data_IF_469495605670
#
_entry.id   IF_469495605670
#
_cell.length_a   1.000
_cell.length_b   1.000
_cell.length_c   1.000
_cell.angle_alpha   90.00
_cell.angle_beta   90.00
_cell.angle_gamma   90.00
#
_symmetry.space_group_name_H-M   'P 1'
#
loop_
_entity.id
_entity.type
_entity.pdbx_description
1 polymer ?
#
# COMPACT_ATOMS: atom_id res chain seq x y z
N UNK A 1 -20.24 53.35 14.31
CA UNK A 1 -19.22 53.69 14.31
C UNK A 1 -18.48 52.65 14.26
N UNK A 2 -17.39 51.91 13.33
CA UNK A 2 -17.06 50.70 12.96
C UNK A 2 -15.62 51.18 13.32
N UNK A 3 -14.83 50.41 14.47
CA UNK A 3 -13.33 50.33 15.33
C UNK A 3 -12.39 49.93 13.55
N UNK A 4 -11.51 50.78 12.80
CA UNK A 4 -10.74 49.67 12.14
C UNK A 4 -9.44 48.97 12.61
N UNK A 5 -9.45 47.89 11.79
CA UNK A 5 -8.39 46.58 12.52
C UNK A 5 -7.61 47.49 12.68
N UNK A 6 -6.60 48.09 13.07
CA UNK A 6 -5.17 48.06 13.27
C UNK A 6 -4.71 46.94 13.67
N UNK A 7 -5.22 46.00 14.49
CA UNK A 7 -4.84 44.81 15.66
C UNK A 7 -3.24 43.95 14.61
N UNK A 8 -3.78 43.98 13.46
CA UNK A 8 -2.65 42.87 12.82
C UNK A 8 -1.12 43.73 11.98
N UNK A 9 -1.14 44.40 12.66
CA UNK A 9 0.15 45.58 12.30
C UNK A 9 0.97 45.51 13.45
N UNK A 10 0.90 45.39 14.40
CA UNK A 10 1.29 45.71 15.88
C UNK A 10 1.48 44.18 16.06
N UNK A 11 2.24 43.31 15.92
CA UNK A 11 2.77 42.20 16.56
C UNK A 11 3.18 42.80 18.24
N UNK A 12 2.17 41.54 19.33
CA UNK A 12 2.45 41.49 20.73
C UNK A 12 4.10 40.49 20.64
N UNK A 13 4.75 41.22 21.52
CA UNK A 13 5.56 41.00 21.88
C UNK A 13 6.04 39.82 23.26
N UNK A 14 4.82 39.06 23.19
CA UNK A 14 4.80 38.28 24.51
C UNK A 14 3.95 37.32 24.17
N UNK A 15 3.28 36.95 23.07
CA UNK A 15 2.40 35.92 22.14
C UNK A 15 3.25 35.11 21.90
N UNK A 16 4.42 34.10 22.76
CA UNK A 16 5.26 33.63 22.01
C UNK A 16 5.17 32.06 22.15
N UNK A 17 3.73 31.73 22.61
CA UNK A 17 3.59 30.65 22.90
C UNK A 17 1.85 30.53 22.92
N UNK A 18 1.09 30.19 21.87
CA UNK A 18 -0.58 29.56 21.75
C UNK A 18 -1.17 29.10 23.03
N UNK A 19 0.13 27.86 23.03
CA UNK A 19 -0.62 27.18 24.31
C UNK A 19 -0.80 27.55 25.43
N UNK A 20 0.31 28.37 26.01
CA UNK A 20 0.61 29.15 27.50
C UNK A 20 -1.20 30.16 27.60
N UNK A 21 -2.00 30.12 27.08
CA UNK A 21 -3.08 30.32 26.81
C UNK A 21 -4.31 29.20 27.55
N UNK A 22 -4.05 28.93 28.95
CA UNK A 22 -5.37 28.30 29.74
C UNK A 22 -6.80 27.48 28.25
N UNK A 23 -7.31 28.68 27.97
CA UNK A 23 -8.36 29.00 27.14
C UNK A 23 -8.41 28.27 25.47
N UNK A 24 -7.27 28.07 25.40
CA UNK A 24 -6.90 27.67 24.12
C UNK A 24 -6.37 25.98 24.48
N UNK A 25 -5.88 25.67 24.91
CA UNK A 25 -5.51 24.26 25.92
C UNK A 25 -7.36 23.63 26.15
N UNK A 26 -8.14 24.29 26.33
CA UNK A 26 -9.57 23.90 27.13
C UNK A 26 -10.03 23.73 25.63
N UNK A 27 -10.12 24.37 24.49
CA UNK A 27 -10.18 24.33 23.11
C UNK A 27 -10.12 23.37 22.28
N UNK A 28 -8.76 22.78 22.19
CA UNK A 28 -7.76 21.83 22.01
C UNK A 28 -7.91 20.73 22.60
N UNK A 29 -8.42 20.12 23.85
CA UNK A 29 -8.94 19.47 24.51
C UNK A 29 -10.37 18.52 24.37
N UNK A 30 -11.02 19.26 23.16
CA UNK A 30 -12.36 19.05 22.49
C UNK A 30 -12.49 18.35 21.27
N UNK A 31 -11.14 18.80 21.08
CA UNK A 31 -11.08 18.71 19.34
C UNK A 31 -11.16 16.89 19.38
N UNK A 32 -11.14 16.35 17.74
CA UNK A 32 -10.72 15.10 17.20
C UNK A 32 -9.42 15.11 17.48
N UNK A 33 -8.50 15.55 17.41
CA UNK A 33 -6.91 15.79 16.99
C UNK A 33 -6.38 15.31 18.68
N UNK A 34 -6.61 16.38 19.80
CA UNK A 34 -6.66 15.53 21.54
C UNK A 34 -6.90 13.96 21.34
N UNK A 35 -8.52 13.83 21.02
CA UNK A 35 -8.89 12.60 21.27
C UNK A 35 -7.87 11.56 20.28
N UNK A 36 -7.29 12.12 19.34
CA UNK A 36 -6.42 11.03 18.27
C UNK A 36 -5.35 11.01 18.89
N UNK A 37 -4.78 11.89 19.99
CA UNK A 37 -3.39 11.72 20.89
C UNK A 37 -3.46 11.05 21.71
N UNK A 38 -4.71 11.21 22.65
CA UNK A 38 -5.26 9.80 23.79
C UNK A 38 -5.09 8.99 23.11
N UNK A 39 -5.95 8.05 22.16
CA UNK A 39 -6.66 7.35 21.89
C UNK A 39 -5.29 6.48 20.85
N UNK A 40 -4.60 6.80 20.16
CA UNK A 40 -3.96 6.36 18.99
C UNK A 40 -2.73 6.87 19.42
N UNK A 41 -1.97 8.55 19.34
CA UNK A 41 -0.67 8.39 20.03
C UNK A 41 0.26 8.26 20.60
N UNK A 42 -0.85 8.01 21.83
CA UNK A 42 -0.49 7.80 23.46
C UNK A 42 -0.22 6.21 23.76
N UNK A 43 -1.10 5.56 22.82
CA UNK A 43 -1.18 4.22 23.18
C UNK A 43 -0.30 2.93 22.19
N UNK A 44 0.49 4.08 20.93
CA UNK A 44 1.46 3.44 20.31
C UNK A 44 2.31 2.66 21.04
N UNK A 45 2.63 1.04 21.09
CA UNK A 45 3.48 0.37 21.97
C UNK A 45 4.77 0.30 20.87
N UNK A 46 6.20 1.44 21.37
CA UNK A 46 7.19 1.44 20.34
C UNK A 46 8.01 0.38 20.17
N UNK A 47 7.71 0.07 21.08
CA UNK A 47 8.72 -1.40 21.69
C UNK A 47 8.90 -2.53 20.52
N UNK A 48 7.83 -2.00 19.80
CA UNK A 48 7.01 -3.20 18.61
C UNK A 48 7.99 -3.20 17.55
N UNK A 49 8.80 -1.71 17.38
CA UNK A 49 9.38 -1.35 15.97
C UNK A 49 11.25 -1.31 16.66
N UNK A 50 11.43 -1.82 17.69
CA UNK A 50 12.78 -2.35 18.31
C UNK A 50 13.85 -3.02 16.60
N UNK A 51 13.06 -3.67 16.16
CA UNK A 51 13.74 -4.92 15.28
C UNK A 51 14.16 -3.88 14.34
N UNK A 52 13.58 -2.98 13.79
CA UNK A 52 13.82 -2.02 12.89
C UNK A 52 15.14 -1.21 13.04
N UNK A 53 15.53 -1.32 14.22
CA UNK A 53 17.10 -0.40 14.71
C UNK A 53 18.04 -1.55 14.81
N UNK A 54 19.53 -0.76 14.78
CA UNK A 54 20.46 -1.55 15.56
C UNK A 54 20.58 -1.25 16.56
N UNK A 55 20.58 -1.69 17.32
CA UNK A 55 21.23 -1.88 18.94
C UNK A 55 22.82 -1.33 19.05
N UNK A 56 23.56 -1.38 18.26
CA UNK A 56 24.79 -0.56 18.37
C UNK A 56 25.37 0.46 17.78
N UNK A 57 24.18 1.06 16.93
CA UNK A 57 24.13 2.63 16.19
C UNK A 57 23.24 3.31 16.57
N UNK A 58 23.17 3.50 18.39
CA UNK A 58 22.10 4.65 18.93
C UNK A 58 20.83 4.77 18.84
N UNK A 59 20.49 5.38 19.90
CA UNK A 59 18.67 5.67 20.05
C UNK A 59 18.31 6.12 18.74
N UNK A 60 17.21 5.76 18.17
CA UNK A 60 16.65 6.27 16.93
C UNK A 60 16.46 8.34 17.46
N UNK A 61 16.79 8.78 16.63
CA UNK A 61 16.60 10.66 16.60
C UNK A 61 15.63 11.24 16.50
N UNK A 62 14.40 10.59 16.31
CA UNK A 62 12.66 10.68 16.34
C UNK A 62 11.86 9.36 16.61
N UNK A 63 10.66 9.92 17.92
CA UNK A 63 10.14 8.85 18.25
C UNK A 63 9.04 7.89 17.17
N UNK A 64 9.11 6.93 17.35
CA UNK A 64 8.70 6.00 16.22
C UNK A 64 7.03 6.16 16.39
N UNK A 65 6.67 6.43 17.34
CA UNK A 65 4.80 6.67 17.53
C UNK A 65 4.53 8.13 16.88
N UNK A 66 4.94 9.02 17.10
CA UNK A 66 5.34 10.43 15.89
C UNK A 66 5.08 9.59 14.41
N UNK A 67 6.00 9.15 14.28
CA UNK A 67 6.05 8.55 12.38
C UNK A 67 4.68 7.86 12.14
N UNK A 68 4.55 6.92 13.15
CA UNK A 68 3.06 5.66 13.19
C UNK A 68 2.42 6.65 12.84
N UNK A 69 2.28 7.46 13.96
CA UNK A 69 0.63 8.50 13.77
C UNK A 69 0.63 9.44 12.70
N UNK A 70 1.89 9.88 12.18
CA UNK A 70 1.78 10.66 11.38
C UNK A 70 1.71 10.13 9.56
N UNK A 71 1.52 8.39 9.69
CA UNK A 71 1.01 7.85 8.60
C UNK A 71 -0.24 7.48 8.45
N UNK A 72 -0.83 7.64 9.47
CA UNK A 72 -2.64 6.88 10.24
C UNK A 72 -3.25 8.60 9.50
N UNK A 73 -2.37 9.60 10.63
CA UNK A 73 -3.14 10.65 9.91
C UNK A 73 -3.29 11.15 8.21
N UNK A 74 -2.00 10.85 7.80
CA UNK A 74 -1.89 11.23 6.26
C UNK A 74 -2.75 10.20 6.02
N UNK A 75 -2.97 9.51 5.67
CA UNK A 75 -4.17 8.30 5.11
C UNK A 75 -5.30 8.80 5.28
N UNK A 76 -6.21 9.23 6.94
CA UNK A 76 -7.02 9.52 6.90
C UNK A 76 -7.34 10.87 6.51
N UNK A 77 -6.56 11.53 6.28
CA UNK A 77 -6.81 13.07 6.06
C UNK A 77 -6.66 13.29 4.31
N UNK A 78 -6.53 12.15 4.07
CA UNK A 78 -5.78 12.02 2.61
C UNK A 78 -5.00 12.92 1.92
N UNK A 79 -3.66 13.28 2.59
CA UNK A 79 -2.40 14.50 2.41
C UNK A 79 -1.76 13.73 1.82
N UNK A 80 -0.87 14.49 0.76
CA UNK A 80 0.34 14.34 0.44
C UNK A 80 1.16 14.71 1.25
N UNK A 81 2.58 14.55 0.87
CA UNK A 81 3.42 14.19 1.67
C UNK A 81 4.32 15.59 2.53
N UNK A 82 3.70 16.70 1.26
CA UNK A 82 4.10 18.12 1.41
C UNK A 82 3.51 18.56 2.29
N UNK A 83 1.51 18.72 1.70
CA UNK A 83 0.50 18.83 2.64
C UNK A 83 0.73 18.31 4.37
N UNK A 84 1.39 17.01 4.33
CA UNK A 84 1.39 16.57 5.49
C UNK A 84 3.07 17.21 6.29
N UNK A 85 3.53 17.33 5.77
CA UNK A 85 4.96 18.49 6.42
C UNK A 85 4.37 19.54 6.75
N UNK A 86 3.50 20.62 5.66
CA UNK A 86 2.98 21.63 6.32
C UNK A 86 2.07 21.72 7.54
N UNK A 87 1.50 20.61 7.26
CA UNK A 87 0.23 20.56 9.03
C UNK A 87 0.86 20.55 10.06
N UNK A 88 1.43 19.03 10.18
CA UNK A 88 2.32 19.11 11.22
C UNK A 88 3.31 20.52 11.49
N UNK A 89 3.88 21.28 10.70
CA UNK A 89 4.92 22.51 11.35
C UNK A 89 3.81 23.86 11.87
N UNK A 90 2.71 24.05 11.06
CA UNK A 90 2.29 25.25 10.85
C UNK A 90 0.17 24.40 11.58
N UNK A 91 -0.50 23.70 11.50
CA UNK A 91 -1.51 23.59 11.84
C UNK A 91 -1.19 22.98 13.49
N UNK A 92 -1.92 23.92 14.46
CA UNK A 92 -2.07 23.60 16.19
C UNK A 92 -2.45 22.19 16.39
N UNK A 93 -3.71 21.87 15.62
CA UNK A 93 -4.37 20.94 16.28
C UNK A 93 -3.85 19.62 15.53
N UNK A 94 -3.79 19.75 14.29
CA UNK A 94 -2.38 18.08 13.96
C UNK A 94 -1.27 18.19 14.47
N UNK A 95 -0.34 19.29 14.62
CA UNK A 95 0.64 19.31 16.01
C UNK A 95 -0.32 18.43 17.86
N UNK A 96 -1.26 19.01 18.01
CA UNK A 96 -1.70 18.31 19.27
C UNK A 96 -1.70 16.21 19.34
N UNK A 97 -2.52 16.62 18.08
CA UNK A 97 -2.38 15.40 17.63
C UNK A 97 -1.66 13.95 17.91
N UNK A 98 -0.26 15.30 17.67
CA UNK A 98 1.37 14.52 17.55
C UNK A 98 2.02 14.30 18.96
N UNK A 99 1.53 14.92 20.14
CA UNK A 99 1.80 15.66 21.31
C UNK A 99 3.16 16.53 21.28
N UNK A 100 2.78 17.23 20.36
CA UNK A 100 3.70 18.58 20.03
C UNK A 100 2.67 19.59 20.48
N UNK A 101 2.74 20.14 21.93
CA UNK A 101 1.76 21.12 22.12
C UNK A 101 3.31 22.67 22.21
N UNK A 102 3.64 23.01 21.32
CA UNK A 102 4.11 24.18 21.30
C UNK A 102 4.79 24.12 19.37
N UNK A 103 4.92 25.73 19.57
CA UNK A 103 5.66 25.25 18.06
C UNK A 103 6.84 25.61 17.95
N UNK A 104 7.67 24.79 18.97
CA UNK A 104 9.31 24.91 18.38
C UNK A 104 9.68 23.14 17.91
N UNK A 105 9.79 23.20 16.87
CA UNK A 105 10.37 22.00 15.87
C UNK A 105 9.76 21.42 15.39
N UNK A 106 10.35 20.34 14.87
CA UNK A 106 9.43 19.06 14.42
C UNK A 106 9.99 17.78 14.98
N UNK A 107 8.56 17.10 14.89
CA UNK A 107 9.33 15.67 15.68
C UNK A 107 10.14 14.56 14.89
N UNK A 108 10.33 15.06 13.47
CA UNK A 108 11.36 13.84 12.22
C UNK A 108 11.70 14.63 11.29
N UNK A 109 12.39 14.47 10.54
CA UNK A 109 13.01 15.24 9.30
C UNK A 109 12.60 14.28 8.23
N UNK A 110 12.50 15.19 7.02
CA UNK A 110 11.50 13.92 5.87
C UNK A 110 12.80 12.88 5.39
N UNK A 111 13.91 13.10 5.56
CA UNK A 111 14.84 12.10 5.33
C UNK A 111 14.70 10.85 6.46
N UNK A 112 14.53 11.18 7.59
CA UNK A 112 14.12 9.98 9.14
C UNK A 112 12.79 9.38 8.32
N UNK A 113 11.99 9.92 8.02
CA UNK A 113 10.25 9.47 8.20
C UNK A 113 10.05 8.65 6.61
N UNK A 114 10.72 9.06 5.48
CA UNK A 114 11.23 8.10 4.34
C UNK A 114 12.26 6.62 4.66
N UNK A 115 13.14 7.04 5.68
CA UNK A 115 13.78 5.82 5.90
C UNK A 115 13.00 5.22 6.67
N UNK A 116 12.18 5.37 7.60
CA UNK A 116 11.50 4.95 8.76
C UNK A 116 10.48 3.45 7.88
N UNK A 117 9.83 4.34 6.53
CA UNK A 117 9.05 3.36 5.44
C UNK A 117 9.72 2.57 5.25
N UNK A 118 10.68 2.76 4.67
CA UNK A 118 11.59 1.67 3.64
C UNK A 118 12.15 0.67 5.00
N UNK A 119 12.48 1.01 6.23
CA UNK A 119 13.23 -0.08 6.77
C UNK A 119 11.67 -0.74 7.26
N UNK A 120 10.33 -0.40 7.77
CA UNK A 120 8.70 -1.19 7.75
C UNK A 120 8.88 -2.08 6.25
N UNK A 121 8.62 -1.41 5.22
CA UNK A 121 8.58 -2.47 4.08
C UNK A 121 9.78 -3.53 3.85
N UNK A 122 11.76 -3.56 4.34
CA UNK A 122 12.60 -4.25 4.40
C UNK A 122 12.06 -5.02 5.48
N UNK A 123 11.56 -4.79 6.56
CA UNK A 123 11.21 -6.08 7.66
C UNK A 123 9.95 -6.92 6.98
N UNK A 124 8.83 -6.44 6.58
CA UNK A 124 7.59 -7.30 5.91
C UNK A 124 7.94 -7.98 4.98
N UNK A 125 9.50 -7.66 4.06
CA UNK A 125 9.60 -8.51 3.03
C UNK A 125 10.40 -9.22 3.71
N UNK A 126 11.30 -9.09 4.59
CA UNK A 126 11.97 -10.23 5.20
C UNK A 126 11.46 -11.41 6.28
N UNK A 127 10.33 -10.82 7.06
CA UNK A 127 9.82 -11.46 7.92
C UNK A 127 8.15 -12.16 7.97
N UNK A 128 7.52 -11.52 6.65
CA UNK A 128 5.88 -11.61 6.47
C UNK A 128 5.41 -11.33 7.68
N UNK A 129 5.69 -10.61 8.20
CA UNK A 129 5.21 -9.62 9.58
C UNK A 129 4.63 -7.94 9.34
N UNK A 130 3.38 -7.31 9.23
CA UNK A 130 3.17 -6.28 9.12
C UNK A 130 3.10 -5.92 10.73
N UNK A 131 4.17 -5.01 10.78
CA UNK A 131 3.79 -4.15 12.24
C UNK A 131 2.62 -3.31 12.67
N UNK A 132 1.99 -2.63 11.44
CA UNK A 132 0.95 -1.87 11.44
C UNK A 132 -0.32 -2.96 12.15
N UNK A 133 -0.60 -4.39 11.45
CA UNK A 133 -1.53 -5.31 11.84
C UNK A 133 -1.38 -5.05 13.44
N UNK A 134 0.08 -5.51 13.99
CA UNK A 134 -0.06 -5.71 15.52
C UNK A 134 -0.56 -4.00 16.14
N UNK A 135 0.08 -3.01 16.14
CA UNK A 135 -0.81 -1.41 16.83
C UNK A 135 -2.13 -1.75 15.88
N UNK A 136 -2.44 -1.87 14.81
CA UNK A 136 -4.02 -2.08 14.88
C UNK A 136 -4.78 -2.98 15.80
N UNK A 137 -4.56 -3.78 16.33
CA UNK A 137 -4.97 -5.08 17.12
C UNK A 137 -4.66 -4.81 18.21
N UNK A 138 -3.42 -4.18 19.44
CA UNK A 138 -3.45 -3.61 20.09
C UNK A 138 -4.12 -2.45 20.66
N UNK A 139 -3.98 -1.46 19.20
CA UNK A 139 -5.21 -0.07 19.62
C UNK A 139 -6.68 -0.07 19.83
N UNK A 140 -6.83 -1.33 18.41
CA UNK A 140 -8.40 -2.03 19.13
C UNK A 140 -9.03 -3.03 20.33
N UNK A 141 -8.06 -3.45 21.03
CA UNK A 141 -7.72 -4.11 22.27
C UNK A 141 -7.85 -2.90 23.37
N UNK A 142 -7.59 -1.89 23.23
CA UNK A 142 -7.51 -1.14 24.32
C UNK A 142 -8.75 -0.11 24.18
N UNK A 143 -9.05 0.01 22.75
CA UNK A 143 -10.47 0.99 22.95
C UNK A 143 -11.73 -0.02 23.18
N UNK A 144 -11.84 -1.03 22.56
CA UNK A 144 -12.90 -2.33 23.26
C UNK A 144 -12.95 -2.12 24.57
N UNK A 145 -12.35 -2.48 25.45
CA UNK A 145 -12.06 -2.23 26.80
C UNK A 145 -12.46 -0.74 27.46
N UNK A 146 -11.93 0.40 27.16
CA UNK A 146 -12.22 1.32 27.34
C UNK A 146 -13.62 1.41 27.22
N UNK A 147 -14.19 1.42 25.67
CA UNK A 147 -15.40 1.92 25.37
C UNK A 147 -16.65 1.24 25.73
N UNK A 148 -15.85 -0.22 26.15
CA UNK A 148 -17.03 -1.38 27.09
C UNK A 148 -17.84 -2.02 25.93
N UNK A 149 -17.31 -1.91 24.44
CA UNK A 149 -17.89 -2.71 23.39
C UNK A 149 -18.20 -4.56 23.72
N UNK A 150 -19.35 -4.78 23.31
CA UNK A 150 -19.91 -5.80 23.52
C UNK A 150 -19.34 -6.53 22.06
N UNK A 151 -18.57 -7.76 21.90
CA UNK A 151 -17.41 -8.23 21.28
C UNK A 151 -18.26 -9.71 20.51
N UNK A 152 -19.26 -10.11 21.42
CA UNK A 152 -19.91 -11.65 21.52
C UNK A 152 -20.79 -12.04 20.03
N UNK A 153 -21.29 -10.65 19.07
CA UNK A 153 -21.28 -10.43 17.75
C UNK A 153 -20.59 -9.84 17.17
N UNK A 154 -19.65 -10.34 15.86
CA UNK A 154 -19.25 -9.37 14.58
C UNK A 154 -19.74 -9.91 13.34
N UNK A 155 -20.05 -9.15 12.87
CA UNK A 155 -20.14 -9.45 11.17
C UNK A 155 -19.12 -9.23 10.60
N UNK A 156 -19.10 -9.61 9.37
CA UNK A 156 -18.11 -9.23 8.32
C UNK A 156 -18.32 -8.71 6.91
N UNK A 157 -17.64 -8.03 6.14
CA UNK A 157 -18.06 -7.55 5.04
C UNK A 157 -16.52 -7.51 4.14
N UNK A 158 -16.86 -7.46 2.54
CA UNK A 158 -15.76 -7.67 1.80
C UNK A 158 -15.77 -6.61 0.87
N UNK A 159 -15.11 -6.05 0.06
CA UNK A 159 -14.96 -5.10 -0.89
C UNK A 159 -13.73 -5.18 -1.53
N UNK A 160 -14.44 -4.45 -3.02
CA UNK A 160 -12.85 -5.31 -4.17
C UNK A 160 -12.07 -3.94 -3.95
N UNK A 161 -10.64 -3.67 -4.30
CA UNK A 161 -10.02 -2.82 -4.15
C UNK A 161 -8.79 -2.71 -5.42
N UNK A 162 -9.33 -1.86 -6.00
CA UNK A 162 -8.13 -1.88 -7.12
C UNK A 162 -7.22 -1.14 -6.69
N UNK A 163 -6.22 -1.43 -7.27
CA UNK A 163 -4.61 -1.18 -6.79
C UNK A 163 -4.08 0.29 -7.49
N UNK A 164 -4.49 0.51 -8.24
CA UNK A 164 -5.05 2.31 -9.04
C UNK A 164 -3.20 2.16 -9.65
N UNK A 165 -3.78 0.91 -10.55
CA UNK A 165 -2.43 0.32 -11.62
C UNK A 165 -2.90 0.66 -12.69
N UNK A 166 -2.32 1.06 -14.02
CA UNK A 166 -2.54 0.95 -15.31
C UNK A 166 -3.30 -0.78 -15.89
N UNK A 167 -4.15 -0.60 -16.63
CA UNK A 167 -4.92 -1.95 -16.86
C UNK A 167 -4.13 -2.00 -17.73
N UNK A 168 -3.54 -3.18 -18.54
CA UNK A 168 -3.12 -4.00 -19.70
C UNK A 168 -4.16 -4.77 -20.64
N UNK A 169 -4.48 -4.57 -21.43
CA UNK A 169 -4.74 -5.42 -22.75
C UNK A 169 -3.58 -6.75 -22.97
N UNK A 170 -3.91 -7.90 -22.95
CA UNK A 170 -2.78 -8.89 -23.15
C UNK A 170 -1.44 -8.69 -24.16
N UNK A 171 -1.82 -8.21 -24.73
CA UNK A 171 -1.29 -7.76 -25.55
C UNK A 171 -0.16 -6.78 -25.52
N UNK A 172 -0.67 -5.69 -24.63
CA UNK A 172 0.15 -4.33 -23.98
C UNK A 172 0.84 -4.67 -23.17
N UNK A 173 0.69 -5.96 -22.33
CA UNK A 173 1.39 -6.35 -21.01
C UNK A 173 2.71 -6.80 -21.36
N UNK A 174 2.17 -7.99 -22.84
CA UNK A 174 3.68 -8.42 -22.99
C UNK A 174 4.89 -8.09 -23.68
N UNK A 175 4.47 -6.67 -24.42
CA UNK A 175 5.14 -5.35 -24.63
C UNK A 175 5.52 -4.70 -23.67
N UNK A 176 4.73 -4.35 -22.82
CA UNK A 176 5.14 -3.52 -21.38
C UNK A 176 6.51 -4.04 -20.85
N UNK A 177 6.08 -5.73 -20.70
CA UNK A 177 7.26 -6.51 -20.22
C UNK A 177 8.53 -6.37 -20.63
N UNK A 178 8.57 -6.88 -21.90
CA UNK A 178 9.49 -6.85 -23.44
C UNK A 178 10.34 -5.58 -22.88
N UNK A 179 9.60 -4.25 -22.88
CA UNK A 179 10.34 -2.98 -22.78
C UNK A 179 10.73 -2.66 -21.24
N UNK A 180 10.67 -3.59 -20.13
CA UNK A 180 11.03 -3.10 -19.04
C UNK A 180 12.65 -4.08 -18.53
N UNK A 181 12.51 -5.28 -19.35
CA UNK A 181 13.64 -6.48 -19.48
C UNK A 181 14.86 -5.56 -20.44
N UNK A 182 14.43 -4.89 -21.70
CA UNK A 182 15.28 -4.28 -22.15
C UNK A 182 15.75 -2.69 -21.46
N UNK A 183 14.90 -2.28 -20.72
CA UNK A 183 15.27 -0.97 -19.84
C UNK A 183 16.66 -1.07 -18.71
N UNK A 184 16.38 -2.86 -18.36
CA UNK A 184 17.79 -2.98 -17.50
C UNK A 184 18.78 -3.25 -17.89
N UNK A 185 19.00 -3.70 -19.18
CA UNK A 185 20.27 -3.69 -19.91
C UNK A 185 21.08 -3.31 -19.60
N UNK A 186 23.06 -3.29 -19.15
CA UNK A 186 23.74 -2.46 -19.90
C UNK A 186 23.87 -2.39 -20.91
N UNK A 187 24.69 -0.52 -20.88
CA UNK A 187 25.02 -0.19 -22.47
C UNK A 187 25.00 -0.98 -23.95
N UNK A 188 26.12 -2.23 -23.13
CA UNK A 188 26.64 -3.16 -24.20
C UNK A 188 26.25 -3.95 -24.81
N UNK A 189 24.82 -4.63 -23.40
CA UNK A 189 23.96 -5.66 -23.94
C UNK A 189 23.15 -5.54 -24.63
N UNK A 190 22.32 -3.60 -24.43
CA UNK A 190 21.43 -2.95 -25.35
C UNK A 190 22.51 -2.86 -27.08
N UNK A 191 23.23 -2.85 -27.28
CA UNK A 191 23.98 -2.33 -28.68
C UNK A 191 24.13 -4.08 -29.19
N UNK A 192 24.29 -5.05 -28.32
CA UNK A 192 24.54 -6.49 -28.92
C UNK A 192 23.45 -7.17 -28.81
N UNK A 193 22.45 -6.76 -28.13
CA UNK A 193 20.87 -7.41 -28.38
C UNK A 193 19.86 -6.02 -29.24
N UNK A 194 20.43 -5.38 -30.09
CA UNK A 194 19.42 -4.03 -30.35
C UNK A 194 18.51 -4.63 -31.89
N UNK A 195 18.74 -5.65 -32.63
CA UNK A 195 18.77 -6.16 -33.39
C UNK A 195 17.24 -6.87 -32.88
N UNK A 196 17.20 -8.14 -31.94
CA UNK A 196 15.96 -8.79 -30.96
C UNK A 196 14.93 -8.00 -30.67
N UNK A 197 15.30 -6.37 -30.66
CA UNK A 197 14.30 -5.95 -29.11
C UNK A 197 14.03 -4.68 -30.50
N UNK A 198 14.48 -4.62 -31.80
CA UNK A 198 14.13 -3.56 -32.58
C UNK A 198 12.82 -3.28 -32.91
N UNK A 199 11.89 -4.11 -33.06
CA UNK A 199 10.34 -4.10 -33.20
C UNK A 199 9.97 -3.51 -31.96
N UNK A 200 10.14 -3.35 -30.94
CA UNK A 200 9.26 -3.24 -29.33
C UNK A 200 9.78 -1.83 -29.23
N UNK A 201 11.54 -2.11 -29.37
CA UNK A 201 12.06 -0.64 -28.17
C UNK A 201 12.23 0.97 -28.25
N UNK A 202 11.68 1.42 -29.41
CA UNK A 202 11.86 2.77 -30.06
C UNK A 202 10.22 3.46 -29.90
N UNK A 203 9.07 3.29 -29.20
CA UNK A 203 7.90 3.28 -28.67
C UNK A 203 7.52 2.75 -26.96
N UNK A 204 6.41 3.21 -26.88
CA UNK A 204 6.16 2.15 -25.07
C UNK A 204 4.88 1.64 -25.83
N UNK A 205 4.44 0.98 -24.77
CA UNK A 205 3.51 0.14 -24.99
C UNK A 205 2.27 0.49 -25.47
N UNK A 206 1.94 1.66 -25.01
CA UNK A 206 0.57 1.76 -26.01
C UNK A 206 0.68 2.48 -26.89
N UNK A 207 1.71 3.45 -27.28
CA UNK A 207 1.95 3.92 -28.64
C UNK A 207 1.92 2.88 -29.67
N UNK A 208 2.49 1.80 -29.16
CA UNK A 208 2.96 0.68 -29.98
C UNK A 208 1.34 0.33 -30.58
N UNK A 209 0.86 -0.32 -30.05
CA UNK A 209 -0.41 -0.84 -29.47
C UNK A 209 -1.43 0.22 -30.68
N UNK A 210 -1.36 1.66 -30.71
CA UNK A 210 -1.97 2.41 -31.18
C UNK A 210 -2.54 2.25 -32.61
N UNK A 211 -0.94 2.42 -33.01
CA UNK A 211 -0.74 2.20 -34.29
C UNK A 211 -0.62 0.50 -35.03
N UNK A 212 -0.87 -0.15 -34.43
CA UNK A 212 -1.24 -1.43 -34.81
C UNK A 212 -2.37 -1.86 -35.41
N UNK A 213 -2.51 -2.47 -36.63
CA UNK A 213 -3.85 -2.90 -37.34
C UNK A 213 -3.69 -4.12 -36.81
N UNK A 214 -5.46 -4.45 -36.97
CA UNK A 214 -6.16 -5.58 -36.59
C UNK A 214 -5.45 -7.16 -37.14
N UNK A 215 -5.05 -6.94 -38.92
CA UNK A 215 -4.51 -7.51 -39.91
C UNK A 215 -2.96 -8.09 -38.80
N UNK A 216 -2.34 -7.02 -38.63
CA UNK A 216 -1.11 -7.75 -38.47
C UNK A 216 -0.49 -8.50 -37.01
N UNK A 217 -2.29 -8.49 -36.24
CA UNK A 217 -1.95 -9.22 -35.10
C UNK A 217 -1.36 -10.56 -34.83
N UNK A 218 -1.99 -11.89 -35.67
CA UNK A 218 -0.99 -12.84 -35.98
C UNK A 218 0.24 -12.93 -36.30
N UNK A 219 0.75 -11.71 -37.15
CA UNK A 219 2.39 -11.57 -36.97
C UNK A 219 2.56 -11.26 -35.51
N UNK A 220 2.20 -10.09 -35.27
CA UNK A 220 2.99 -10.08 -34.02
C UNK A 220 2.97 -10.95 -32.76
N UNK A 221 1.63 -11.64 -32.70
CA UNK A 221 1.93 -12.40 -31.65
C UNK A 221 3.29 -13.51 -31.92
N UNK A 222 3.51 -13.87 -32.88
CA UNK A 222 4.39 -15.04 -33.16
C UNK A 222 5.98 -14.24 -32.83
N UNK A 223 5.74 -12.77 -33.38
CA UNK A 223 7.01 -11.90 -33.31
C UNK A 223 7.00 -12.09 -31.39
N UNK A 224 6.34 -11.81 -30.63
CA UNK A 224 6.43 -11.78 -29.10
C UNK A 224 7.15 -13.56 -28.93
N UNK A 225 6.20 -13.73 -29.05
CA UNK A 225 6.50 -15.77 -28.69
C UNK A 225 7.83 -15.89 -29.45
N UNK A 226 8.62 -15.31 -30.31
CA UNK A 226 9.96 -15.79 -30.39
C UNK A 226 10.72 -15.04 -29.82
N UNK A 227 10.73 -13.68 -29.30
CA UNK A 227 10.92 -12.60 -28.68
C UNK A 227 10.95 -13.57 -27.19
N UNK A 228 9.82 -13.69 -26.16
CA UNK A 228 9.69 -14.43 -24.95
C UNK A 228 10.78 -15.43 -24.88
N UNK A 229 10.57 -16.28 -25.86
CA UNK A 229 11.45 -17.12 -26.14
C UNK A 229 13.12 -17.46 -26.03
N UNK A 230 13.31 -16.23 -26.94
CA UNK A 230 15.16 -15.77 -27.10
C UNK A 230 15.24 -15.08 -25.95
N UNK A 231 14.67 -14.36 -25.02
CA UNK A 231 14.90 -13.48 -23.94
C UNK A 231 15.34 -14.93 -22.82
N UNK A 232 14.41 -16.00 -22.34
CA UNK A 232 14.26 -16.59 -21.81
C UNK A 232 15.60 -17.59 -21.77
N UNK A 233 16.41 -17.45 -22.80
CA UNK A 233 17.43 -18.68 -23.81
C UNK A 233 18.68 -17.83 -23.63
N UNK A 234 18.87 -16.51 -23.61
CA UNK A 234 19.90 -15.96 -24.12
C UNK A 234 19.87 -14.65 -22.93
N UNK A 235 19.39 -14.14 -22.32
CA UNK A 235 19.45 -12.95 -21.19
C UNK A 235 20.51 -13.53 -20.27
N UNK A 236 21.66 -12.97 -19.96
CA UNK A 236 23.22 -13.52 -19.00
C UNK A 236 21.84 -13.20 -17.69
N UNK A 237 22.85 -13.99 -17.13
CA UNK A 237 22.38 -14.65 -15.58
C UNK A 237 22.19 -13.36 -14.86
N UNK A 238 23.10 -12.58 -14.95
CA UNK A 238 23.31 -11.31 -13.94
C UNK A 238 22.35 -10.03 -13.98
N UNK A 239 21.28 -10.27 -14.72
CA UNK A 239 19.56 -10.08 -14.86
C UNK A 239 18.94 -10.88 -14.11
N UNK A 240 19.40 -11.58 -13.24
CA UNK A 240 17.90 -12.80 -12.81
C UNK A 240 18.05 -12.46 -11.81
N UNK A 241 18.73 -11.79 -10.89
CA UNK A 241 17.49 -11.29 -9.42
C UNK A 241 17.01 -10.01 -9.94
N UNK A 242 16.91 -9.11 -11.05
CA UNK A 242 16.56 -8.25 -11.17
C UNK A 242 14.87 -8.04 -11.53
N UNK A 243 14.00 -7.62 -10.33
CA UNK A 243 12.59 -7.73 -10.62
C UNK A 243 11.80 -7.94 -11.56
N UNK A 244 12.44 -7.25 -12.94
CA UNK A 244 11.72 -6.73 -14.25
C UNK A 244 12.44 -8.13 -14.82
N UNK A 245 13.25 -9.02 -14.71
CA UNK A 245 13.28 -10.05 -15.35
C UNK A 245 12.45 -10.91 -14.43
N UNK A 246 12.63 -11.28 -12.89
CA UNK A 246 11.52 -12.28 -12.20
C UNK A 246 10.07 -11.70 -12.84
N UNK A 247 9.49 -10.83 -12.93
CA UNK A 247 8.29 -10.79 -14.10
C UNK A 247 8.48 -11.03 -14.99
N UNK A 248 9.39 -10.59 -15.80
CA UNK A 248 9.33 -11.40 -16.90
C UNK A 248 9.04 -13.21 -17.47
N UNK A 249 9.39 -13.62 -16.09
CA UNK A 249 9.72 -15.10 -15.86
C UNK A 249 8.17 -15.38 -15.30
N UNK A 250 7.68 -15.09 -14.47
CA UNK A 250 6.29 -15.06 -14.44
C UNK A 250 5.62 -15.01 -15.30
N UNK A 251 5.13 -13.96 -16.37
CA UNK A 251 4.63 -13.98 -17.81
C UNK A 251 5.14 -15.07 -19.05
N UNK A 252 6.42 -15.28 -18.84
CA UNK A 252 6.37 -16.31 -19.63
C UNK A 252 5.83 -17.42 -19.47
N UNK A 253 5.66 -17.69 -17.73
CA UNK A 253 5.09 -19.50 -17.34
C UNK A 253 3.65 -18.95 -17.36
N UNK A 254 3.08 -18.26 -17.13
CA UNK A 254 1.87 -17.60 -17.01
C UNK A 254 1.01 -17.71 -18.62
N UNK A 255 1.66 -17.02 -19.73
CA UNK A 255 1.20 -16.91 -20.78
C UNK A 255 1.72 -17.59 -22.21
N UNK A 256 2.54 -18.82 -21.94
CA UNK A 256 3.19 -19.39 -23.23
C UNK A 256 3.38 -20.64 -22.37
N UNK A 257 3.53 -21.37 -23.15
CA UNK A 257 3.75 -22.86 -23.20
C UNK A 257 4.66 -23.61 -24.23
N UNK A 258 5.08 -25.24 -23.74
CA UNK A 258 5.26 -25.85 -24.88
C UNK A 258 4.15 -26.75 -25.45
N UNK A 259 3.84 -27.19 -27.06
CA UNK A 259 2.95 -28.07 -27.43
C UNK A 259 3.00 -28.98 -26.98
N UNK A 260 2.01 -30.09 -27.67
CA UNK A 260 2.17 -31.03 -27.38
C UNK A 260 3.51 -31.81 -28.68
N UNK A 261 4.40 -31.06 -29.19
CA UNK A 261 4.83 -31.12 -30.25
C UNK A 261 6.56 -30.64 -29.85
N UNK A 262 6.40 -30.01 -28.70
CA UNK A 262 7.58 -29.18 -28.15
C UNK A 262 7.86 -28.40 -28.80
N UNK A 263 7.00 -27.21 -29.53
CA UNK A 263 6.68 -25.64 -30.24
C UNK A 263 6.07 -24.76 -28.61
N UNK A 264 7.29 -23.85 -28.88
CA UNK A 264 7.17 -22.84 -28.09
C UNK A 264 5.59 -22.22 -28.65
N UNK A 265 4.59 -21.88 -27.76
CA UNK A 265 3.36 -20.92 -27.99
C UNK A 265 2.33 -20.03 -27.16
N UNK A 266 1.88 -19.43 -27.40
CA UNK A 266 1.06 -18.82 -26.29
C UNK A 266 -0.30 -19.12 -26.15
N UNK A 267 -0.67 -19.61 -24.73
CA UNK A 267 -1.93 -20.03 -24.10
C UNK A 267 -2.90 -19.50 -24.57
N UNK A 268 -4.27 -20.33 -24.83
CA UNK A 268 -5.23 -19.75 -25.30
C UNK A 268 -6.29 -18.89 -24.06
N UNK A 269 -6.56 -17.88 -24.39
CA UNK A 269 -7.26 -16.69 -23.46
C UNK A 269 -8.40 -17.31 -22.19
N UNK A 270 -8.56 -18.74 -23.10
CA UNK A 270 -9.37 -19.60 -21.66
C UNK A 270 -8.70 -20.67 -20.80
N UNK A 271 -6.99 -20.54 -20.70
CA UNK A 271 -6.42 -21.07 -20.21
C UNK A 271 -5.79 -20.08 -19.23
N UNK A 272 -5.94 -19.04 -19.80
CA UNK A 272 -5.01 -17.77 -18.65
C UNK A 272 -5.66 -18.00 -17.42
N UNK A 273 -5.33 -17.79 -16.19
CA UNK A 273 -6.01 -18.13 -14.90
C UNK A 273 -6.01 -16.68 -14.35
N UNK A 274 -7.12 -16.54 -13.67
CA UNK A 274 -7.56 -14.99 -12.64
C UNK A 274 -5.93 -14.43 -11.75
N UNK A 275 -5.40 -15.52 -11.59
CA UNK A 275 -3.93 -14.66 -11.17
C UNK A 275 -3.12 -14.66 -11.66
N UNK A 276 -3.04 -14.30 -13.24
CA UNK A 276 -2.25 -14.11 -13.99
C UNK A 276 -1.50 -12.69 -14.07
N UNK A 277 -0.23 -12.03 -14.18
CA UNK A 277 -0.03 -11.19 -13.99
C UNK A 277 -0.87 -10.02 -14.18
N UNK A 278 -1.66 -9.15 -13.69
CA UNK A 278 -2.85 -8.02 -14.57
C UNK A 278 -1.74 -6.46 -14.62
N UNK A 279 -0.35 -6.18 -13.68
CA UNK A 279 0.47 -5.30 -14.38
C UNK A 279 1.37 -5.20 -13.72
N UNK A 280 2.52 -5.41 -14.22
CA UNK A 280 4.23 -5.09 -13.77
C UNK A 280 4.69 -3.87 -12.72
N UNK A 281 3.31 -3.35 -12.36
CA UNK A 281 3.09 -2.69 -11.42
C UNK A 281 2.93 -2.64 -10.16
N UNK A 282 1.74 -3.82 -10.02
CA UNK A 282 1.40 -4.86 -8.61
C UNK A 282 1.24 -6.04 -9.07
N UNK A 283 2.42 -6.94 -8.82
CA UNK A 283 2.70 -8.24 -8.79
C UNK A 283 1.67 -8.81 -8.27
N UNK A 284 0.74 -8.06 -7.53
CA UNK A 284 -0.10 -8.73 -6.39
C UNK A 284 -1.75 -8.77 -6.64
N UNK A 285 -1.63 -7.76 -7.57
CA UNK A 285 -2.78 -7.93 -8.12
C UNK A 285 -3.49 -8.55 -8.87
N UNK A 286 -5.07 -9.19 -8.53
CA UNK A 286 -5.23 -10.41 -9.78
C UNK A 286 -6.78 -10.05 -10.42
N UNK A 287 -7.36 -10.81 -11.28
CA UNK A 287 -8.74 -10.30 -12.14
C UNK A 287 -9.76 -10.99 -11.46
N UNK A 288 -10.57 -10.46 -10.99
CA UNK A 288 -12.26 -10.60 -11.08
C UNK A 288 -13.33 -10.41 -11.79
N UNK A 289 -14.26 -11.01 -12.34
CA UNK A 289 -15.41 -10.42 -12.86
C UNK A 289 -16.46 -10.62 -11.59
N UNK A 290 -17.37 -9.63 -11.76
CA UNK A 290 -18.13 -10.10 -10.51
C UNK A 290 -19.30 -8.98 -11.45
N UNK A 291 -20.95 -9.44 -11.52
CA UNK A 291 -21.69 -8.96 -11.87
C UNK A 291 -21.23 -7.75 -13.01
N UNK A 292 -20.46 -8.80 -13.92
CA UNK A 292 -20.55 -7.78 -15.26
C UNK A 292 -18.92 -6.72 -15.27
N UNK A 293 -18.74 -6.18 -13.80
CA UNK A 293 -17.95 -5.89 -13.46
C UNK A 293 -16.31 -6.37 -13.59
N UNK A 294 -15.60 -5.93 -14.13
CA UNK A 294 -13.87 -6.18 -14.48
C UNK A 294 -13.51 -5.41 -12.91
N UNK A 295 -12.45 -6.19 -12.49
CA UNK A 295 -11.70 -5.70 -11.30
C UNK A 295 -10.33 -5.97 -11.23
N UNK A 296 -9.52 -5.40 -11.20
CA UNK A 296 -8.34 -5.69 -10.98
C UNK A 296 -7.29 -4.86 -10.15
N UNK A 297 -7.30 -6.35 -9.11
CA UNK A 297 -6.40 -5.45 -7.74
C UNK A 297 -6.56 -6.93 -6.75
N UNK A 298 -6.85 -6.32 -5.70
CA UNK A 298 -7.34 -7.28 -4.10
C UNK A 298 -8.52 -7.57 -3.64
N UNK A 299 -8.98 -7.94 -2.64
CA UNK A 299 -10.04 -7.89 -1.41
C UNK A 299 -10.14 -7.74 -0.65
N UNK A 300 -10.61 -6.67 0.04
CA UNK A 300 -10.54 -6.21 1.58
C UNK A 300 -12.04 -6.88 2.22
N UNK A 301 -11.49 -7.43 3.65
CA UNK A 301 -12.58 -8.47 4.08
C UNK A 301 -12.23 -7.21 5.55
N UNK A 302 -13.52 -7.16 6.23
CA UNK A 302 -13.68 -6.27 7.04
C UNK A 302 -14.25 -6.77 8.10
N UNK A 303 -13.79 -7.06 9.47
CA UNK A 303 -14.87 -7.96 10.72
C UNK A 303 -15.16 -6.47 11.81
N UNK A 304 -16.25 -6.06 12.23
CA UNK A 304 -16.40 -5.34 13.25
C UNK A 304 -17.59 -6.24 14.00
N UNK A 305 -17.76 -5.43 15.04
CA UNK A 305 -18.55 -6.10 16.35
C UNK A 305 -19.86 -5.32 15.86
N UNK A 306 -20.70 -6.34 16.12
CA UNK A 306 -21.79 -5.82 15.88
C UNK A 306 -23.60 -6.16 16.85
N UNK A 307 -22.69 -5.98 18.20
CA UNK A 307 -23.88 -6.14 19.47
C UNK A 307 -24.99 -5.33 19.40
N UNK A 308 -26.13 -5.22 19.31
CA UNK A 308 -27.55 -4.29 19.07
C UNK A 308 -27.07 -3.27 19.61
N UNK A 309 -26.73 -3.71 21.64
CA UNK A 309 -26.74 -3.29 22.51
C UNK A 309 -25.59 -1.96 22.69
N UNK A 310 -24.30 -2.12 21.35
CA UNK A 310 -23.30 -1.20 21.52
C UNK A 310 -24.07 0.24 21.10
N UNK A 311 -23.44 1.31 21.71
CA UNK A 311 -23.77 2.59 21.15
C UNK A 311 -23.10 2.51 19.63
N UNK A 312 -21.37 2.41 19.43
CA UNK A 312 -21.09 2.05 18.46
C UNK A 312 -20.20 1.06 17.84
N UNK A 313 -20.04 0.66 16.57
CA UNK A 313 -18.96 -0.72 16.40
C UNK A 313 -17.83 -0.36 16.06
N UNK A 314 -17.21 -1.56 16.55
CA UNK A 314 -15.01 -1.20 16.20
C UNK A 314 -15.10 -2.35 15.14
N UNK A 315 -14.30 -1.59 13.57
CA UNK A 315 -13.40 -2.65 13.57
C UNK A 315 -12.30 -3.54 14.13
N UNK A 316 -12.25 -4.69 14.17
CA UNK A 316 -11.76 -5.28 14.95
C UNK A 316 -10.46 -6.47 13.80
N UNK A 317 -11.15 -6.89 12.95
CA UNK A 317 -10.00 -7.45 11.89
C UNK A 317 -10.34 -6.75 10.84
N UNK A 318 -8.94 -6.55 9.69
CA UNK A 318 -9.09 -6.44 8.26
C UNK A 318 -8.04 -7.44 7.88
N UNK A 319 -8.41 -7.74 6.69
CA UNK A 319 -7.38 -8.69 5.80
C UNK A 319 -7.74 -8.16 4.19
N UNK A 320 -6.53 -8.07 3.65
CA UNK A 320 -6.37 -8.00 1.78
C UNK A 320 -5.78 -9.68 1.80
N UNK A 321 -6.78 -10.08 0.76
CA UNK A 321 -6.24 -10.93 -0.14
C UNK A 321 -6.47 -10.87 -1.85
N UNK A 322 -6.01 -11.66 -2.36
CA UNK A 322 -5.99 -11.53 -3.95
C UNK A 322 -7.91 -11.93 -4.18
N UNK A 323 -8.26 -10.73 -5.14
CA UNK A 323 -9.04 -10.64 -5.38
C UNK A 323 -10.52 -12.16 -5.75
N UNK A 324 -9.53 -12.60 -6.57
CA UNK A 324 -10.31 -14.36 -7.01
C UNK A 324 -10.54 -15.35 -5.94
N UNK A 325 -9.98 -14.88 -4.77
CA UNK A 325 -10.17 -15.80 -3.68
C UNK A 325 -12.09 -15.70 -3.07
N UNK A 326 -12.33 -16.54 -2.79
CA UNK A 326 -13.86 -17.07 -2.34
C UNK A 326 -14.16 -15.66 -0.81
N UNK A 327 -15.26 -15.62 -0.41
CA UNK A 327 -14.91 -15.08 0.87
C UNK A 327 -15.01 -15.94 1.60
N UNK A 328 -15.72 -16.94 1.85
CA UNK A 328 -15.74 -18.14 3.00
C UNK A 328 -14.30 -18.50 3.22
N UNK A 329 -13.21 -18.82 1.99
CA UNK A 329 -11.86 -19.30 2.68
C UNK A 329 -11.37 -18.21 3.35
N UNK A 330 -11.78 -16.73 2.77
CA UNK A 330 -10.78 -15.83 3.82
C UNK A 330 -11.34 -15.76 4.95
N UNK A 331 -12.64 -15.71 5.33
CA UNK A 331 -13.17 -15.88 6.89
C UNK A 331 -12.65 -17.13 7.54
N UNK A 332 -12.66 -18.44 6.72
CA UNK A 332 -12.14 -19.49 7.66
C UNK A 332 -10.64 -19.71 7.79
N UNK A 333 -9.81 -18.39 6.79
CA UNK A 333 -8.38 -18.69 7.09
C UNK A 333 -8.11 -17.80 8.27
N UNK A 334 -9.23 -16.76 8.88
CA UNK A 334 -9.40 -15.71 9.89
C UNK A 334 -10.20 -16.23 11.11
N UNK A 335 -10.62 -17.23 11.46
CA UNK A 335 -11.37 -17.61 12.54
C UNK A 335 -10.58 -17.83 13.65
N UNK A 336 -9.36 -18.23 13.27
CA UNK A 336 -8.67 -18.09 14.60
C UNK A 336 -8.18 -17.39 15.43
N UNK A 337 -8.13 -16.35 14.41
CA UNK A 337 -7.08 -15.01 14.94
C UNK A 337 -8.40 -14.35 15.13
N UNK A 338 -9.40 -14.52 14.57
CA UNK A 338 -11.12 -13.61 15.41
C UNK A 338 -11.31 -14.05 16.61
N UNK A 339 -11.02 -15.46 16.83
CA UNK A 339 -10.85 -16.03 18.06
C UNK A 339 -10.43 -15.62 19.07
N UNK A 340 -8.87 -15.39 18.85
CA UNK A 340 -8.39 -14.50 19.83
C UNK A 340 -8.19 -13.21 20.17
N UNK A 341 -8.89 -12.29 19.06
CA UNK A 341 -9.41 -11.18 19.09
C UNK A 341 -10.82 -10.59 20.18
N UNK A 342 -11.38 -11.91 19.75
CA UNK A 342 -12.95 -11.76 20.53
C UNK A 342 -13.51 -12.94 20.87
N UNK A 343 -12.86 -13.25 22.26
CA UNK A 343 -12.68 -14.35 22.50
C UNK A 343 -14.56 -14.69 23.37
N UNK A 344 -15.35 -13.30 23.33
CA UNK A 344 -16.73 -13.54 23.76
C UNK A 344 -17.56 -14.13 22.91
N UNK A 345 -16.90 -14.36 21.69
CA UNK A 345 -17.87 -14.76 20.31
C UNK A 345 -19.04 -15.79 20.80
N UNK A 346 -19.83 -15.56 20.22
CA UNK A 346 -21.12 -16.54 20.15
C UNK A 346 -20.68 -17.79 19.23
N UNK A 347 -20.45 -18.91 19.58
CA UNK A 347 -20.17 -20.14 18.31
C UNK A 347 -21.70 -20.46 18.23
N UNK A 348 -22.28 -20.16 17.11
CA UNK A 348 -23.82 -20.49 16.67
C UNK A 348 -23.79 -21.93 15.49
#
# INVERSE_FOLDING_TARGET
MYPRNEKHIQKDLFDLDPFSMLELQKGIEKTEEYFFYQTIFSQINEDLFAPLFCKDNGRPNSPVNSMVSTLILKEKRNWTYDEMFKEIKYDLLVRAALGLFSFSGMPFNQATFFNFQNRLKEYEEKTNINLFDTVFDELTAEQIKKLKIKTNIARTDSFMIDSNIRSYGRLQLLIEVILRVYRILSKSDKKKFSEQFSSYKDTDSEHYIYRLKGSDLPHELSGITSLYYWIKLNLPSRYHSKNEYKIFLRVYDEHFELDEKDQFQMRANSEISSNSLQSPDDPDATYRKKRGIDYHGQVCSVIETANPKNDLNLITDVTVASNNTDDSKILNDRLDKIGEKLPDLEVF
#
